data_IF_194519470158
#
_entry.id   IF_194519470158
#
_cell.length_a   1.000
_cell.length_b   1.000
_cell.length_c   1.000
_cell.angle_alpha   90.00
_cell.angle_beta   90.00
_cell.angle_gamma   90.00
#
_symmetry.space_group_name_H-M   'P 1'
#
loop_
_entity.id
_entity.type
_entity.pdbx_description
1 polymer ?
#
# COMPACT_ATOMS: atom_id res chain seq x y z
N UNK A 1 -38.50 22.15 -27.11
CA UNK A 1 -38.02 20.80 -26.83
C UNK A 1 -37.16 20.54 -26.71
N UNK A 2 -36.16 21.31 -25.72
CA UNK A 2 -34.48 21.24 -25.81
C UNK A 2 -34.01 20.18 -25.89
N UNK A 3 -33.20 19.35 -26.25
CA UNK A 3 -32.55 18.17 -26.39
C UNK A 3 -31.76 18.24 -24.93
N UNK A 4 -31.99 17.68 -23.77
CA UNK A 4 -30.87 17.66 -22.64
C UNK A 4 -29.07 17.34 -23.61
N UNK A 5 -28.60 18.15 -23.09
CA UNK A 5 -27.12 17.86 -23.35
C UNK A 5 -26.34 16.91 -22.31
N UNK A 6 -26.27 15.91 -23.38
CA UNK A 6 -25.38 14.69 -22.83
C UNK A 6 -23.81 15.11 -21.54
N UNK A 7 -24.03 14.80 -20.69
CA UNK A 7 -23.04 14.97 -19.87
C UNK A 7 -21.92 14.57 -20.13
N UNK A 8 -20.97 14.82 -21.01
CA UNK A 8 -19.77 14.11 -21.27
C UNK A 8 -19.27 13.76 -19.79
N UNK A 9 -18.47 12.36 -19.86
CA UNK A 9 -18.22 12.34 -18.36
C UNK A 9 -16.80 12.61 -18.46
N UNK A 10 -16.53 13.37 -17.67
CA UNK A 10 -15.42 14.56 -16.72
C UNK A 10 -14.19 13.21 -16.53
N UNK A 11 -13.37 13.00 -17.14
CA UNK A 11 -11.95 12.15 -17.45
C UNK A 11 -11.36 12.44 -15.76
N UNK A 12 -11.94 11.54 -15.18
CA UNK A 12 -11.09 11.35 -13.62
C UNK A 12 -9.26 11.46 -14.12
N UNK A 13 -9.17 12.59 -13.65
CA UNK A 13 -7.81 13.04 -13.06
C UNK A 13 -6.70 11.95 -12.97
N UNK A 14 -5.77 11.42 -13.52
CA UNK A 14 -5.16 10.41 -13.57
C UNK A 14 -3.83 10.35 -12.09
N UNK A 15 -4.34 9.80 -11.13
CA UNK A 15 -3.99 10.36 -9.86
C UNK A 15 -2.67 8.87 -9.63
N UNK A 16 -1.63 9.29 -9.79
CA UNK A 16 -0.25 8.29 -9.61
C UNK A 16 -0.38 7.57 -8.51
N UNK A 17 -0.11 5.80 -8.57
CA UNK A 17 -0.43 5.17 -7.41
C UNK A 17 0.70 5.53 -6.02
N UNK A 18 0.37 5.72 -5.25
CA UNK A 18 0.70 6.12 -4.00
C UNK A 18 0.39 7.49 -3.52
N UNK A 19 -0.07 8.63 -4.68
CA UNK A 19 -0.16 9.64 -4.62
C UNK A 19 -1.95 9.74 -3.54
N UNK A 20 -2.59 8.70 -3.84
CA UNK A 20 -4.20 8.32 -2.99
C UNK A 20 -3.96 8.73 -1.79
N UNK A 21 -2.88 9.06 -0.90
CA UNK A 21 -2.58 8.91 0.58
C UNK A 21 -2.82 10.05 1.25
N UNK A 22 -3.78 10.60 2.36
CA UNK A 22 -3.32 11.77 3.03
C UNK A 22 -2.51 12.09 4.20
N UNK A 23 -1.58 12.67 4.11
CA UNK A 23 -0.15 12.44 5.10
C UNK A 23 -1.01 13.61 6.12
N UNK A 24 -1.32 12.97 7.16
CA UNK A 24 -1.65 13.47 9.14
C UNK A 24 -0.96 13.85 9.57
N UNK A 25 -0.94 14.76 10.51
CA UNK A 25 -0.09 14.70 12.09
C UNK A 25 -0.23 13.68 12.93
N UNK A 26 0.76 12.48 13.30
CA UNK A 26 0.69 11.36 14.53
C UNK A 26 -0.11 11.65 15.70
N UNK A 27 -0.80 13.03 16.12
CA UNK A 27 -1.78 13.54 16.96
C UNK A 27 -2.99 12.97 16.44
N UNK A 28 -3.31 13.27 14.90
CA UNK A 28 -4.53 13.11 14.54
C UNK A 28 -4.94 11.47 14.73
N UNK A 29 -4.00 11.19 13.89
CA UNK A 29 -3.88 9.02 14.22
C UNK A 29 -4.35 8.95 15.41
N UNK A 30 -3.13 9.45 16.71
CA UNK A 30 -3.85 8.78 17.89
C UNK A 30 -4.83 9.23 18.90
N UNK A 31 -5.49 9.90 18.28
CA UNK A 31 -6.74 10.84 18.95
C UNK A 31 -7.96 11.01 18.40
N UNK A 32 -7.69 11.45 16.85
CA UNK A 32 -9.17 11.73 16.25
C UNK A 32 -9.31 11.27 15.56
N UNK A 33 -8.70 10.20 15.11
CA UNK A 33 -8.92 9.22 13.88
C UNK A 33 -9.89 8.22 14.32
N UNK A 34 -11.02 8.36 13.23
CA UNK A 34 -12.29 7.40 13.24
C UNK A 34 -11.68 5.48 13.96
N UNK A 35 -11.70 5.09 14.66
CA UNK A 35 -12.23 3.73 14.98
C UNK A 35 -12.64 3.04 15.20
N UNK A 36 -12.48 1.89 14.58
CA UNK A 36 -13.20 0.38 14.24
C UNK A 36 -12.98 -0.48 14.80
N UNK A 37 -13.82 -1.16 15.50
CA UNK A 37 -13.21 -2.63 15.91
C UNK A 37 -13.63 -3.76 15.03
N UNK A 38 -12.70 -4.39 14.15
CA UNK A 38 -12.74 -5.19 13.10
C UNK A 38 -12.44 -6.66 13.56
N UNK A 39 -13.14 -7.86 13.43
CA UNK A 39 -12.80 -9.37 13.42
C UNK A 39 -12.04 -9.87 12.04
N UNK A 40 -10.44 -9.83 12.45
CA UNK A 40 -9.58 -9.54 10.92
C UNK A 40 -8.52 -10.67 11.51
N UNK A 41 -7.59 -11.25 10.73
CA UNK A 41 -6.66 -11.74 10.83
C UNK A 41 -5.26 -10.99 10.69
N UNK A 42 -4.59 -12.00 11.15
CA UNK A 42 -2.70 -11.07 11.30
C UNK A 42 -2.91 -10.00 9.99
N UNK A 43 -2.81 -11.24 8.61
CA UNK A 43 -2.45 -10.44 7.69
C UNK A 43 -3.21 -9.30 6.97
N UNK A 44 -4.50 -9.36 7.41
CA UNK A 44 -5.36 -8.42 7.24
C UNK A 44 -5.14 -6.94 8.02
N UNK A 45 -4.90 -7.66 9.55
CA UNK A 45 -4.53 -6.32 10.37
C UNK A 45 -3.31 -5.90 9.73
N UNK A 46 -2.32 -6.30 9.57
CA UNK A 46 -0.69 -6.14 8.68
C UNK A 46 -1.05 -5.12 7.61
N UNK A 47 -2.14 -5.41 6.52
CA UNK A 47 -3.14 -4.51 5.45
C UNK A 47 -2.77 -3.31 6.05
N UNK A 48 -4.18 -3.26 6.78
CA UNK A 48 -4.47 -1.76 7.57
C UNK A 48 -3.35 -1.14 8.10
N UNK A 49 -2.51 -1.46 8.85
CA UNK A 49 -0.93 -0.97 8.93
C UNK A 49 -0.04 -0.46 7.85
N UNK A 50 -0.31 -0.91 6.72
CA UNK A 50 0.40 -0.88 5.54
C UNK A 50 0.07 -0.01 4.96
N UNK A 51 -1.16 0.17 5.15
CA UNK A 51 -2.08 1.39 4.03
C UNK A 51 -2.39 2.96 5.12
N UNK A 52 -1.85 2.39 6.04
CA UNK A 52 -1.79 4.19 6.85
C UNK A 52 -0.15 4.01 7.21
N UNK A 53 1.03 3.50 6.88
CA UNK A 53 2.12 3.55 6.57
C UNK A 53 2.59 4.55 5.08
N UNK A 54 1.62 4.50 4.83
CA UNK A 54 2.45 5.15 3.00
C UNK A 54 3.46 4.81 2.86
N UNK A 55 3.66 3.64 2.77
CA UNK A 55 4.75 2.41 1.58
C UNK A 55 5.13 3.07 0.32
N UNK A 56 6.21 3.59 0.28
CA UNK A 56 6.20 3.66 -1.21
C UNK A 56 6.77 2.24 -2.36
N UNK A 57 7.75 1.46 -1.66
CA UNK A 57 7.33 -0.20 -2.55
C UNK A 57 7.72 -1.31 -1.38
N UNK A 58 6.79 -2.06 -1.87
CA UNK A 58 7.06 -3.15 -1.27
C UNK A 58 8.18 -4.52 -1.96
N UNK A 59 8.15 -5.24 -1.28
CA UNK A 59 9.25 -6.02 -2.06
C UNK A 59 9.30 -7.26 -1.39
N UNK A 60 8.74 -8.60 -2.36
CA UNK A 60 7.70 -9.58 -2.12
C UNK A 60 8.96 -10.67 -2.17
N UNK A 61 8.87 -11.84 -1.54
CA UNK A 61 8.99 -13.33 -2.02
C UNK A 61 7.82 -13.96 -1.48
N UNK A 62 7.24 -15.25 -1.90
CA UNK A 62 6.59 -16.14 -1.24
C UNK A 62 7.00 -17.17 -0.39
N UNK A 63 7.24 -16.99 0.73
CA UNK A 63 7.05 -18.29 1.70
C UNK A 63 6.31 -18.35 2.96
N UNK A 64 5.61 -19.31 2.95
CA UNK A 64 4.45 -19.39 4.02
C UNK A 64 5.08 -19.61 5.67
N UNK A 65 4.48 -18.68 6.42
CA UNK A 65 3.66 -18.07 6.58
C UNK A 65 3.07 -16.96 5.89
N UNK A 66 4.46 -16.46 5.76
CA UNK A 66 4.33 -14.86 5.38
C UNK A 66 3.54 -14.12 3.60
N UNK A 67 2.97 -15.29 2.97
CA UNK A 67 2.92 -15.35 1.63
C UNK A 67 1.51 -14.24 2.08
N UNK A 68 0.49 -14.84 2.58
CA UNK A 68 -0.48 -14.15 2.65
C UNK A 68 -0.33 -12.55 2.68
N UNK A 69 0.47 -11.93 3.94
CA UNK A 69 0.79 -10.38 4.64
C UNK A 69 1.15 -9.68 2.74
N UNK A 70 2.28 -10.30 1.96
CA UNK A 70 2.38 -9.83 1.03
C UNK A 70 1.54 -9.80 -0.50
N UNK A 71 1.01 -10.89 -0.35
CA UNK A 71 -0.61 -10.73 -1.48
C UNK A 71 -1.42 -9.98 -0.91
N UNK A 72 -1.67 -9.27 0.75
CA UNK A 72 -1.99 -7.71 0.65
C UNK A 72 -1.31 -6.92 0.25
N UNK A 73 -0.58 -6.74 0.60
CA UNK A 73 0.72 -5.85 -0.17
C UNK A 73 0.36 -5.53 -1.29
N UNK A 74 0.08 -6.83 -2.17
CA UNK A 74 -0.09 -6.70 -3.45
C UNK A 74 -1.37 -6.29 -3.83
N UNK A 75 -2.00 -5.93 -2.85
CA UNK A 75 -4.02 -5.72 -3.13
C UNK A 75 -3.54 -4.31 -3.19
N UNK A 76 -2.83 -3.76 -2.14
CA UNK A 76 -2.50 -2.21 -2.02
C UNK A 76 -2.08 -1.52 -2.91
N UNK A 77 -1.41 -2.56 -3.94
CA UNK A 77 -0.73 -1.97 -5.09
C UNK A 77 -1.48 -1.77 -5.97
N UNK A 78 -2.30 -2.59 -6.46
CA UNK A 78 -3.66 -2.79 -7.59
C UNK A 78 -4.36 -1.09 -7.20
N UNK A 79 -4.61 -1.14 -5.61
CA UNK A 79 -5.89 -0.21 -5.27
C UNK A 79 -4.95 1.39 -5.23
N UNK A 80 -3.48 1.29 -5.68
CA UNK A 80 -2.30 2.62 -5.70
C UNK A 80 -2.92 3.26 -4.26
N UNK A 81 -2.18 2.37 -3.23
CA UNK A 81 -1.81 2.94 -2.00
C UNK A 81 -0.14 2.76 -1.98
N UNK A 82 0.12 1.76 -2.81
CA UNK A 82 1.71 1.62 -2.55
C UNK A 82 2.13 1.70 -4.57
N UNK A 83 3.15 2.50 -4.16
CA UNK A 83 3.96 3.57 -5.52
C UNK A 83 4.29 2.44 -6.14
N UNK A 84 5.23 1.27 -5.93
CA UNK A 84 5.97 0.02 -6.44
C UNK A 84 6.10 -1.28 -5.96
N UNK A 85 5.70 -1.91 -7.03
CA UNK A 85 6.02 -3.86 -5.90
C UNK A 85 6.81 -4.50 -7.01
N UNK A 86 7.71 -4.69 -6.02
CA UNK A 86 9.06 -6.03 -6.78
C UNK A 86 8.72 -7.46 -6.34
N UNK A 87 8.87 -8.11 -7.19
CA UNK A 87 8.64 -9.43 -6.99
C UNK A 87 10.04 -10.30 -7.13
N UNK A 88 11.05 -10.63 -5.62
CA UNK A 88 12.15 -11.47 -5.49
C UNK A 88 12.27 -13.02 -5.52
N UNK A 89 12.98 -13.58 -6.12
CA UNK A 89 13.64 -14.80 -6.40
C UNK A 89 13.82 -15.24 -5.01
N UNK A 90 14.91 -14.88 -4.21
CA UNK A 90 15.00 -15.48 -2.82
C UNK A 90 15.16 -14.01 -1.44
N UNK A 91 15.37 -14.71 -0.51
CA UNK A 91 15.43 -14.00 0.68
C UNK A 91 16.48 -13.28 0.64
N UNK A 92 17.78 -13.47 0.25
CA UNK A 92 19.15 -12.61 0.60
C UNK A 92 18.82 -11.75 -0.43
N UNK A 93 18.28 -11.88 -1.55
CA UNK A 93 17.99 -11.05 -2.89
C UNK A 93 17.35 -9.79 -2.41
N UNK A 94 15.99 -10.32 -2.17
CA UNK A 94 14.70 -9.27 -1.27
C UNK A 94 15.37 -8.29 -0.43
N UNK A 95 16.29 -8.88 1.02
CA UNK A 95 16.94 -8.14 1.76
C UNK A 95 17.98 -7.37 1.48
N UNK A 96 18.51 -7.41 0.53
CA UNK A 96 19.65 -6.94 -0.65
C UNK A 96 19.19 -5.48 -0.93
N UNK A 97 17.76 -5.70 -1.68
CA UNK A 97 16.87 -5.11 -2.75
C UNK A 97 16.31 -4.05 -1.46
N UNK A 98 15.74 -4.57 -0.37
CA UNK A 98 14.98 -3.71 0.77
C UNK A 98 16.06 -2.40 1.05
N UNK A 99 17.24 -3.14 1.15
CA UNK A 99 18.64 -2.19 2.19
C UNK A 99 18.83 -1.15 0.92
N UNK A 100 19.25 -1.78 -0.35
CA UNK A 100 19.30 -0.31 -1.40
C UNK A 100 17.94 0.63 -1.28
N UNK A 101 16.80 -0.17 -1.48
CA UNK A 101 15.34 0.62 -1.54
C UNK A 101 15.15 1.77 -0.07
N UNK A 102 15.93 1.66 1.09
CA UNK A 102 15.80 2.43 2.48
C UNK A 102 16.86 3.35 2.36
N UNK A 103 18.10 2.78 1.40
CA UNK A 103 19.05 3.61 1.67
C UNK A 103 19.24 4.72 0.12
N UNK A 104 18.23 5.00 -0.70
CA UNK A 104 17.55 5.78 -1.32
C UNK A 104 16.45 6.77 -0.99
N UNK A 105 15.80 6.49 0.39
CA UNK A 105 15.31 7.85 0.55
C UNK A 105 13.53 7.08 1.14
N UNK A 106 13.22 5.81 0.37
CA UNK A 106 11.75 5.58 0.40
C UNK A 106 11.76 4.82 1.85
N UNK A 107 10.34 4.90 1.72
CA UNK A 107 9.61 4.11 2.68
C UNK A 107 9.54 2.36 2.53
N UNK A 108 10.36 1.46 2.45
CA UNK A 108 10.50 -0.02 1.98
C UNK A 108 10.03 -1.01 2.95
N UNK A 109 8.96 -2.27 2.41
CA UNK A 109 8.34 -3.17 3.32
C UNK A 109 8.83 -4.49 2.81
N UNK A 110 9.10 -5.62 3.65
CA UNK A 110 8.89 -6.97 3.11
C UNK A 110 8.84 -7.87 4.33
N UNK A 111 8.49 -9.20 4.16
CA UNK A 111 7.92 -9.77 5.05
C UNK A 111 8.80 -11.31 4.99
N UNK A 112 8.77 -12.13 5.59
CA UNK A 112 9.58 -13.24 5.64
C UNK A 112 9.97 -14.13 7.13
N UNK A 113 10.16 -15.27 7.26
CA UNK A 113 10.15 -15.96 8.20
C UNK A 113 11.16 -17.14 8.20
#
# INVERSE_FOLDING_TARGET
>A
MSDPVAQVPQKKEHVRKGDLQKVVAPEYMFFEAPRETQFITGSEAAREAIRRANVDIAISYPITPQSETMQQAGYLYDEGYIKDYYRGEEEIGVMAAISGASRSGVRSLTATS
#
